data_IF_420750392221
#
_entry.id   IF_420750392221
#
_cell.length_a   1.000
_cell.length_b   1.000
_cell.length_c   1.000
_cell.angle_alpha   90.00
_cell.angle_beta   90.00
_cell.angle_gamma   90.00
#
_symmetry.space_group_name_H-M   'P 1'
#
loop_
_entity.id
_entity.type
_entity.pdbx_description
1 polymer ?
#
# COMPACT_ATOMS: atom_id res chain seq x y z
N UNK A 1 -0.36 -27.28 14.61
CA UNK A 1 -1.86 -26.62 14.11
C UNK A 1 -2.72 -27.94 14.23
N UNK A 2 -3.35 -28.52 14.51
CA UNK A 2 -4.15 -29.39 14.41
C UNK A 2 -5.66 -29.15 15.09
N UNK A 3 -6.80 -29.84 14.61
CA UNK A 3 -8.23 -30.18 15.32
C UNK A 3 -8.03 -31.64 16.20
N UNK A 4 -8.54 -31.54 17.04
CA UNK A 4 -8.57 -32.19 18.23
C UNK A 4 -10.13 -32.22 17.99
N UNK A 5 -10.51 -33.96 17.75
CA UNK A 5 -11.96 -34.67 17.40
C UNK A 5 -11.68 -36.15 18.51
N UNK A 6 -12.71 -35.63 19.46
CA UNK A 6 -12.89 -36.97 20.29
C UNK A 6 -11.47 -36.94 20.87
N UNK A 7 -10.46 -36.61 21.51
CA UNK A 7 -8.98 -36.40 21.97
C UNK A 7 -7.98 -36.68 20.89
N UNK A 8 -8.33 -37.02 19.14
CA UNK A 8 -7.86 -37.53 18.60
C UNK A 8 -7.20 -36.19 17.45
N UNK A 9 -6.00 -35.72 17.30
CA UNK A 9 -5.25 -34.89 16.25
C UNK A 9 -5.45 -35.06 15.14
N UNK A 10 -6.12 -34.70 14.52
CA UNK A 10 -6.48 -34.55 13.10
C UNK A 10 -6.31 -33.58 12.35
N UNK A 11 -5.66 -33.53 10.95
CA UNK A 11 -6.05 -32.50 9.90
C UNK A 11 -7.36 -32.42 9.27
N UNK A 12 -7.95 -33.84 8.65
CA UNK A 12 -9.41 -33.35 8.49
C UNK A 12 -10.18 -34.93 8.94
N UNK A 13 -11.88 -34.48 9.46
CA UNK A 13 -12.57 -35.47 10.36
C UNK A 13 -13.95 -35.12 9.57
N UNK A 14 -15.10 -35.78 9.26
CA UNK A 14 -16.19 -35.80 8.93
C UNK A 14 -16.45 -35.36 10.35
N UNK A 15 -17.37 -34.39 10.26
CA UNK A 15 -18.34 -33.81 11.88
C UNK A 15 -19.68 -34.61 11.42
N UNK A 16 -20.77 -35.25 12.48
CA UNK A 16 -21.49 -35.31 12.30
C UNK A 16 -22.40 -34.50 13.39
N UNK A 17 -23.84 -34.34 13.59
CA UNK A 17 -24.57 -33.17 14.35
C UNK A 17 -24.36 -33.95 15.64
N UNK A 18 -23.56 -33.12 16.85
CA UNK A 18 -23.52 -33.55 18.35
C UNK A 18 -21.54 -33.39 18.75
N UNK A 19 -21.26 -33.60 17.28
CA UNK A 19 -19.52 -33.90 17.51
C UNK A 19 -18.78 -32.91 18.16
N UNK A 20 -17.87 -33.06 18.73
CA UNK A 20 -17.17 -31.54 19.53
C UNK A 20 -15.60 -31.99 19.08
N UNK A 21 -15.27 -30.79 18.88
CA UNK A 21 -13.78 -30.46 18.08
C UNK A 21 -13.49 -29.23 18.71
N UNK A 22 -11.73 -29.29 19.06
CA UNK A 22 -10.69 -28.37 19.67
C UNK A 22 -10.42 -28.00 19.57
N UNK A 23 -9.87 -26.91 19.22
CA UNK A 23 -8.93 -25.84 18.20
C UNK A 23 -8.38 -25.01 18.98
N UNK A 24 -7.36 -25.25 19.81
CA UNK A 24 -6.39 -24.60 20.74
C UNK A 24 -7.25 -25.01 22.04
N UNK A 25 -7.68 -24.10 22.79
CA UNK A 25 -8.26 -23.37 23.82
C UNK A 25 -10.15 -23.23 24.28
N UNK A 26 -9.93 -23.21 22.46
CA UNK A 26 -12.14 -23.33 22.17
C UNK A 26 -12.10 -24.60 21.92
N UNK A 27 -13.65 -25.03 22.81
CA UNK A 27 -14.48 -26.23 21.84
C UNK A 27 -15.56 -25.75 21.58
N UNK A 28 -16.25 -26.27 20.21
CA UNK A 28 -17.07 -26.07 19.11
C UNK A 28 -17.55 -27.57 19.29
N UNK A 29 -18.94 -27.34 19.21
CA UNK A 29 -19.97 -28.66 19.16
C UNK A 29 -20.68 -28.24 17.32
N UNK A 30 -20.62 -29.16 16.81
CA UNK A 30 -21.62 -29.43 15.54
C UNK A 30 -22.90 -29.05 16.15
N UNK A 31 -23.78 -28.57 15.56
CA UNK A 31 -25.30 -28.76 16.07
C UNK A 31 -26.02 -28.56 14.44
N UNK A 32 -26.64 -29.79 14.57
CA UNK A 32 -27.63 -29.38 13.18
C UNK A 32 -28.63 -28.09 13.09
N UNK A 33 -28.79 -27.61 12.00
CA UNK A 33 -29.43 -26.43 12.03
C UNK A 33 -30.75 -26.79 11.57
N UNK A 34 -31.61 -26.45 13.01
CA UNK A 34 -32.85 -26.58 13.62
C UNK A 34 -33.79 -25.89 12.30
N UNK A 35 -34.00 -26.74 10.97
CA UNK A 35 -35.04 -26.15 10.00
C UNK A 35 -36.43 -25.21 11.17
N UNK A 36 -36.39 -24.54 11.49
CA UNK A 36 -38.01 -23.81 12.03
C UNK A 36 -38.21 -24.30 10.92
N UNK A 37 -39.95 -24.90 11.24
CA UNK A 37 -40.74 -25.33 10.40
C UNK A 37 -41.26 -24.46 10.26
N UNK A 38 -41.86 -24.16 8.41
CA UNK A 38 -42.13 -22.08 8.38
C UNK A 38 -43.90 -22.47 9.47
N UNK A 39 -44.27 -21.11 9.81
CA UNK A 39 -45.51 -20.94 10.75
C UNK A 39 -46.61 -21.21 9.57
N UNK A 40 -46.97 -22.29 10.21
CA UNK A 40 -48.64 -22.66 9.14
C UNK A 40 -49.38 -20.97 8.73
N UNK A 41 -48.96 -20.48 7.62
CA UNK A 41 -49.81 -19.78 7.32
C UNK A 41 -49.04 -18.14 7.62
N UNK A 42 -47.60 -17.99 7.85
CA UNK A 42 -47.16 -16.95 7.13
C UNK A 42 -46.02 -17.01 6.21
N UNK A 43 -46.68 -15.95 5.32
CA UNK A 43 -45.50 -15.73 3.88
C UNK A 43 -44.06 -15.22 3.94
N UNK A 44 -43.20 -15.15 5.71
CA UNK A 44 -42.06 -14.86 6.34
C UNK A 44 -41.41 -16.08 5.71
N UNK A 45 -40.44 -15.71 5.26
CA UNK A 45 -39.05 -17.06 5.34
C UNK A 45 -38.14 -15.98 6.29
N UNK A 46 -37.97 -16.78 7.58
CA UNK A 46 -37.20 -16.46 8.07
C UNK A 46 -35.25 -16.73 7.58
N UNK A 47 -34.94 -16.17 7.39
CA UNK A 47 -33.66 -16.38 6.68
C UNK A 47 -32.43 -15.65 7.58
N UNK A 48 -31.17 -16.51 7.99
CA UNK A 48 -30.42 -16.06 8.91
C UNK A 48 -28.96 -16.45 7.81
N UNK A 49 -28.39 -15.23 7.03
CA UNK A 49 -26.86 -15.21 6.41
C UNK A 49 -26.14 -14.73 7.43
N UNK A 50 -25.18 -15.82 7.13
CA UNK A 50 -23.83 -15.55 7.41
C UNK A 50 -22.97 -13.95 7.25
N UNK A 51 -22.67 -12.94 7.88
CA UNK A 51 -22.00 -11.99 7.70
C UNK A 51 -20.92 -12.40 6.20
N UNK A 52 -20.95 -11.75 5.31
CA UNK A 52 -19.71 -11.61 4.28
C UNK A 52 -18.96 -10.54 5.37
N UNK A 53 -17.64 -11.64 5.11
CA UNK A 53 -16.47 -10.06 4.91
C UNK A 53 -15.80 -9.69 4.40
N UNK A 54 -15.86 -8.42 4.04
CA UNK A 54 -15.41 -7.80 2.69
C UNK A 54 -14.37 -7.43 2.97
N UNK A 55 -12.92 -7.27 2.58
CA UNK A 55 -12.05 -6.64 2.09
C UNK A 55 -12.27 -5.21 2.19
N UNK A 56 -11.79 -4.24 2.93
CA UNK A 56 -12.07 -2.75 2.91
C UNK A 56 -10.19 -2.40 2.70
N UNK A 57 -10.31 -1.00 1.68
CA UNK A 57 -9.01 -0.39 1.85
C UNK A 57 -8.57 0.22 2.98
N UNK A 58 -7.52 -0.28 3.76
CA UNK A 58 -6.79 0.61 4.80
C UNK A 58 -5.76 1.52 4.33
N UNK A 59 -6.12 3.04 4.94
CA UNK A 59 -5.23 4.00 5.14
C UNK A 59 -3.84 3.26 5.29
N UNK A 60 -2.53 3.57 4.62
CA UNK A 60 -1.22 3.13 5.01
C UNK A 60 0.04 4.37 4.20
N UNK A 61 0.37 4.64 5.12
CA UNK A 61 1.50 5.67 4.82
C UNK A 61 2.73 5.27 4.67
N UNK A 62 3.10 4.87 3.46
CA UNK A 62 4.60 3.99 3.33
C UNK A 62 5.95 4.88 3.31
N UNK A 63 6.61 4.30 4.07
CA UNK A 63 8.00 5.59 4.17
C UNK A 63 8.88 5.21 2.81
N UNK A 64 9.79 6.04 2.14
CA UNK A 64 9.75 6.34 0.40
C UNK A 64 11.72 5.60 0.88
N UNK A 65 11.64 4.77 -0.47
CA UNK A 65 13.42 4.47 -0.54
C UNK A 65 14.28 5.98 0.13
N UNK A 66 15.40 5.34 0.93
CA UNK A 66 16.41 6.10 1.20
C UNK A 66 17.31 7.34 -0.28
N UNK A 67 16.88 8.79 -0.05
CA UNK A 67 17.55 8.92 -0.91
C UNK A 67 19.07 9.16 -0.83
N UNK A 68 19.48 9.48 -2.08
CA UNK A 68 21.28 9.58 -1.62
C UNK A 68 21.46 10.80 -1.79
N UNK A 69 22.19 10.67 -0.27
CA UNK A 69 22.68 12.25 0.14
C UNK A 69 23.57 13.04 -1.06
N UNK A 70 23.58 14.41 -1.02
CA UNK A 70 25.11 14.88 -1.85
C UNK A 70 26.15 14.27 -0.69
N UNK A 71 27.41 14.44 -2.09
CA UNK A 71 28.59 13.65 -1.45
C UNK A 71 29.63 15.15 -1.04
N UNK A 72 30.17 14.69 0.10
CA UNK A 72 30.73 15.55 0.79
C UNK A 72 31.73 16.43 -0.64
N UNK A 73 32.28 17.59 -0.82
CA UNK A 73 32.76 18.11 -1.67
C UNK A 73 34.58 17.62 -1.83
N UNK A 74 35.17 16.67 -2.05
CA UNK A 74 36.37 16.83 -2.56
C UNK A 74 37.68 17.38 -2.31
N UNK A 75 37.52 17.71 -1.32
CA UNK A 75 38.98 18.68 -1.06
C UNK A 75 40.03 18.17 -1.19
N UNK A 76 40.88 18.87 -2.05
CA UNK A 76 42.50 18.35 -2.41
C UNK A 76 43.01 18.80 -0.31
N UNK A 77 44.01 17.48 -0.10
CA UNK A 77 44.12 18.44 1.50
C UNK A 77 45.46 19.04 0.68
N UNK A 78 45.61 19.99 0.66
CA UNK A 78 46.92 20.89 0.10
C UNK A 78 47.78 21.15 1.12
N UNK A 79 47.70 21.23 2.31
CA UNK A 79 48.08 21.11 3.68
C UNK A 79 48.84 19.63 3.74
N UNK A 80 48.15 18.57 3.88
CA UNK A 80 48.87 17.56 3.52
C UNK A 80 50.20 17.16 2.72
N UNK A 81 49.82 18.06 1.79
CA UNK A 81 50.68 17.10 0.29
C UNK A 81 51.98 18.38 0.75
N UNK A 82 51.88 19.37 1.63
CA UNK A 82 52.57 20.17 2.25
C UNK A 82 54.05 19.98 2.80
N UNK A 83 53.52 19.07 3.82
CA UNK A 83 54.20 18.79 5.15
C UNK A 83 55.52 17.80 4.69
N UNK A 84 54.59 16.64 3.71
CA UNK A 84 55.97 15.88 3.53
C UNK A 84 57.05 16.40 2.62
N UNK A 85 56.54 17.81 1.74
CA UNK A 85 57.28 18.40 0.83
C UNK A 85 58.51 19.02 1.51
N UNK A 86 57.83 19.88 2.35
CA UNK A 86 58.79 20.65 3.52
C UNK A 86 60.03 19.87 4.37
N UNK A 87 59.54 19.09 4.43
CA UNK A 87 60.30 18.02 5.87
C UNK A 87 61.43 17.39 4.81
N UNK A 88 61.19 16.95 3.09
CA UNK A 88 62.00 16.59 2.40
C UNK A 88 62.70 17.51 1.80
N UNK A 89 62.53 18.70 1.55
CA UNK A 89 63.57 19.91 1.66
C UNK A 89 64.32 19.90 2.83
N UNK A 90 64.01 20.03 3.85
CA UNK A 90 64.67 20.26 4.93
C UNK A 90 65.84 18.96 5.07
N UNK A 91 65.33 18.01 5.28
CA UNK A 91 66.63 16.49 4.84
C UNK A 91 67.81 16.52 3.73
N UNK A 92 66.84 17.15 2.85
CA UNK A 92 67.88 17.43 1.97
C UNK A 92 69.36 18.62 1.50
N UNK A 93 69.05 19.84 2.83
CA UNK A 93 70.07 20.63 3.05
C UNK A 93 70.74 20.01 4.16
N UNK A 94 70.09 19.35 4.75
CA UNK A 94 71.19 18.59 5.63
C UNK A 94 72.14 17.69 5.69
N UNK A 95 71.14 16.44 4.57
CA UNK A 95 72.01 15.41 4.06
C UNK A 95 72.63 15.80 2.62
N UNK A 96 72.50 16.50 1.80
CA UNK A 96 72.92 16.69 0.15
C UNK A 96 72.69 15.95 -0.43
N UNK A 97 72.09 14.68 -0.27
CA UNK A 97 72.19 12.68 -0.77
C UNK A 97 71.06 13.10 -1.41
N UNK A 98 71.54 12.39 -2.98
CA UNK A 98 70.20 12.56 -4.15
C UNK A 98 69.01 11.67 -3.54
N UNK A 99 69.25 10.50 -2.72
CA UNK A 99 68.11 9.95 -2.04
C UNK A 99 67.02 10.33 -1.62
N UNK A 100 67.04 11.59 -0.87
CA UNK A 100 66.24 12.34 -0.75
C UNK A 100 65.48 13.28 -1.72
N UNK A 101 66.19 13.84 -3.07
CA UNK A 101 65.38 13.97 -3.82
C UNK A 101 64.28 13.10 -4.28
N UNK A 102 64.72 11.77 -4.35
CA UNK A 102 63.71 10.54 -4.56
C UNK A 102 62.53 10.70 -3.75
N UNK A 103 62.66 10.78 -2.59
CA UNK A 103 61.84 11.67 -1.77
C UNK A 103 61.04 12.53 -1.13
N UNK A 104 61.64 13.63 -2.45
CA UNK A 104 60.92 14.84 -2.36
C UNK A 104 59.42 14.33 -3.31
N UNK A 105 60.25 13.64 -4.30
CA UNK A 105 58.81 13.47 -5.50
C UNK A 105 57.96 12.30 -5.59
N UNK A 106 58.63 11.01 -4.37
CA UNK A 106 57.69 10.07 -4.08
C UNK A 106 56.83 10.35 -3.11
N UNK A 107 56.23 11.36 -2.59
CA UNK A 107 55.13 11.86 -1.25
C UNK A 107 53.96 12.32 -2.22
N UNK A 108 54.58 13.74 -3.18
CA UNK A 108 53.09 14.14 -4.39
C UNK A 108 52.52 12.95 -4.81
N UNK A 109 53.37 12.01 -5.64
CA UNK A 109 52.71 11.08 -6.74
C UNK A 109 52.03 10.29 -5.89
N UNK A 110 52.11 9.45 -4.71
CA UNK A 110 51.73 8.49 -3.94
C UNK A 110 50.07 9.40 -3.60
N UNK A 111 50.37 10.45 -3.31
CA UNK A 111 48.78 11.08 -2.54
C UNK A 111 48.10 11.56 -4.02
N UNK A 112 48.57 12.34 -4.72
CA UNK A 112 47.77 11.97 -6.05
C UNK A 112 46.98 10.36 -6.68
N UNK A 113 47.91 9.60 -6.57
CA UNK A 113 47.66 8.15 -6.58
C UNK A 113 46.13 8.18 -5.99
N UNK A 114 46.49 7.98 -4.74
CA UNK A 114 45.46 7.62 -3.58
C UNK A 114 43.79 8.94 -3.70
N UNK A 115 44.46 10.13 -4.17
CA UNK A 115 43.19 10.76 -4.09
C UNK A 115 42.33 10.79 -5.73
N UNK A 116 43.19 10.23 -6.83
CA UNK A 116 42.32 9.43 -7.99
C UNK A 116 41.96 8.63 -7.69
N UNK A 117 42.22 7.47 -7.39
CA UNK A 117 41.57 6.15 -7.05
C UNK A 117 40.31 6.50 -5.22
N UNK A 118 40.45 7.28 -5.08
CA UNK A 118 39.11 7.99 -4.58
C UNK A 118 38.35 8.37 -5.14
N UNK A 119 38.41 9.38 -5.82
CA UNK A 119 37.66 9.64 -6.80
C UNK A 119 37.09 8.91 -7.90
N UNK A 120 37.81 8.35 -8.66
CA UNK A 120 37.18 6.87 -9.10
C UNK A 120 35.75 6.41 -8.33
N UNK A 121 36.64 5.83 -7.39
CA UNK A 121 35.55 5.27 -6.49
C UNK A 121 34.35 5.60 -6.39
N UNK A 122 34.59 6.73 -6.15
CA UNK A 122 33.17 7.40 -5.33
C UNK A 122 32.29 7.83 -6.52
N UNK A 123 33.03 8.18 -8.04
CA UNK A 123 31.67 7.84 -9.26
C UNK A 123 31.46 7.29 -9.54
N UNK A 124 32.22 5.83 -9.75
CA UNK A 124 31.12 4.23 -9.70
C UNK A 124 30.15 4.18 -8.16
N UNK A 125 30.77 4.62 -7.19
CA UNK A 125 29.57 4.27 -6.15
C UNK A 125 28.35 5.41 -6.45
N UNK A 126 28.52 6.56 -7.06
CA UNK A 126 27.52 7.81 -7.07
C UNK A 126 27.00 6.98 -8.26
N UNK A 127 26.97 6.28 -9.34
CA UNK A 127 26.55 5.68 -10.27
C UNK A 127 25.76 4.64 -9.73
N UNK A 128 26.10 3.83 -8.80
CA UNK A 128 25.24 2.26 -7.93
C UNK A 128 24.37 2.71 -7.47
N UNK A 129 24.90 4.05 -6.23
CA UNK A 129 23.65 4.59 -5.53
C UNK A 129 22.19 4.96 -6.33
N UNK A 130 22.68 6.04 -6.74
CA UNK A 130 21.77 6.35 -8.21
C UNK A 130 20.50 5.57 -9.17
N UNK A 131 21.21 4.26 -9.55
CA UNK A 131 21.13 3.45 -10.10
C UNK A 131 19.94 2.71 -9.16
N UNK A 132 20.88 2.29 -7.96
CA UNK A 132 19.72 1.58 -7.05
C UNK A 132 18.48 2.09 -6.61
N UNK A 133 18.89 3.45 -6.16
CA UNK A 133 17.60 4.68 -5.93
C UNK A 133 16.55 4.34 -6.92
N UNK A 134 16.88 4.58 -8.04
CA UNK A 134 16.04 4.17 -9.18
C UNK A 134 15.47 3.44 -9.78
N UNK A 135 15.63 2.15 -9.10
CA UNK A 135 15.66 0.94 -9.03
C UNK A 135 14.31 0.85 -7.83
N UNK A 136 14.23 1.49 -6.94
CA UNK A 136 13.90 1.31 -5.81
C UNK A 136 12.84 2.20 -5.87
N UNK A 137 12.83 3.43 -6.69
CA UNK A 137 11.18 4.07 -6.72
C UNK A 137 10.66 3.68 -8.04
N UNK A 138 11.28 3.05 -8.99
CA UNK A 138 10.27 1.94 -10.14
C UNK A 138 9.88 1.04 -9.54
N UNK A 139 10.28 0.36 -8.64
CA UNK A 139 9.43 -0.79 -7.54
C UNK A 139 8.39 -0.26 -6.81
N UNK A 140 8.37 1.04 -6.25
CA UNK A 140 8.02 1.42 -5.31
C UNK A 140 6.34 1.88 -6.39
N UNK A 141 6.54 2.50 -7.71
CA UNK A 141 5.38 3.29 -8.55
C UNK A 141 4.58 1.74 -8.62
N UNK A 142 5.41 0.29 -9.45
CA UNK A 142 4.97 -0.55 -9.60
C UNK A 142 3.78 -1.03 -8.60
N UNK A 143 4.62 -1.34 -7.29
CA UNK A 143 3.66 -1.36 -6.34
C UNK A 143 2.54 -0.69 -5.97
N UNK A 144 2.48 0.62 -6.15
CA UNK A 144 1.57 1.65 -5.56
C UNK A 144 0.46 1.44 -7.27
N UNK A 145 1.16 1.27 -8.15
CA UNK A 145 0.19 0.71 -9.02
C UNK A 145 -0.93 -0.56 -8.68
N UNK A 146 -0.67 -1.66 -8.47
CA UNK A 146 -1.03 -2.65 -7.78
C UNK A 146 -2.07 -2.50 -6.67
N UNK A 147 -1.60 -1.73 -5.55
CA UNK A 147 -2.47 -1.45 -4.20
C UNK A 147 -3.56 -0.72 -4.76
N UNK A 148 -3.34 0.19 -5.99
CA UNK A 148 -4.18 1.03 -6.76
C UNK A 148 -5.74 0.32 -7.51
N UNK A 149 -5.12 -0.82 -7.68
CA UNK A 149 -5.80 -1.78 -8.45
C UNK A 149 -6.85 -2.47 -7.54
N UNK A 150 -5.97 -3.16 -7.00
CA UNK A 150 -6.48 -4.02 -5.52
C UNK A 150 -7.63 -3.08 -4.38
N UNK A 151 -7.25 -1.70 -4.50
CA UNK A 151 -8.26 -0.83 -3.80
C UNK A 151 -9.34 -0.84 -4.68
N UNK A 152 -9.45 -0.56 -6.23
CA UNK A 152 -10.35 -0.50 -7.12
C UNK A 152 -11.26 -1.73 -7.11
N UNK A 153 -10.72 -2.60 -6.89
CA UNK A 153 -11.39 -4.27 -6.85
C UNK A 153 -12.11 -4.36 -5.88
N UNK A 154 -12.07 -4.18 -4.53
CA UNK A 154 -12.14 -4.27 -3.42
C UNK A 154 -13.22 -2.98 -3.13
N UNK A 155 -13.30 -1.74 -3.90
CA UNK A 155 -14.24 -0.92 -4.26
C UNK A 155 -15.36 -1.48 -4.42
N UNK A 156 -15.44 -2.38 -5.63
CA UNK A 156 -16.15 -2.56 -6.36
C UNK A 156 -16.70 -3.75 -5.98
N UNK A 157 -16.26 -4.60 -5.08
CA UNK A 157 -16.61 -5.24 -4.48
C UNK A 157 -17.70 -4.87 -3.14
N UNK A 158 -17.31 -4.73 -2.54
CA UNK A 158 -17.82 -3.61 -1.45
C UNK A 158 -19.32 -2.19 -1.90
N UNK A 159 -18.94 -1.89 -2.89
CA UNK A 159 -19.74 -1.26 -3.68
C UNK A 159 -20.35 -1.70 -5.37
N UNK A 160 -20.87 -2.85 -5.25
CA UNK A 160 -21.21 -3.35 -6.55
C UNK A 160 -22.09 -2.08 -7.86
N UNK A 161 -21.54 -2.05 -9.05
CA UNK A 161 -22.57 -1.83 -9.66
C UNK A 161 -23.96 -1.68 -9.93
N UNK A 162 -25.08 -0.56 -10.29
CA UNK A 162 -26.62 -0.62 -10.57
C UNK A 162 -26.82 -1.91 -11.22
N UNK A 163 -26.03 -2.04 -12.20
CA UNK A 163 -26.48 -3.30 -13.05
C UNK A 163 -26.12 -4.77 -12.45
N UNK A 164 -25.06 -4.87 -11.39
CA UNK A 164 -24.74 -6.28 -10.71
C UNK A 164 -25.14 -6.67 -9.74
N UNK A 165 -25.98 -4.60 -8.77
CA UNK A 165 -27.20 -5.31 -8.10
C UNK A 165 -28.31 -6.03 -7.97
N UNK A 166 -28.95 -5.47 -9.13
CA UNK A 166 -29.81 -5.82 -9.92
C UNK A 166 -30.07 -7.31 -10.62
N UNK A 167 -28.57 -7.98 -11.07
CA UNK A 167 -28.43 -9.45 -11.42
C UNK A 167 -28.28 -10.24 -10.23
N UNK A 168 -27.59 -9.68 -8.89
CA UNK A 168 -27.95 -10.56 -7.54
C UNK A 168 -29.13 -10.46 -7.40
N UNK A 169 -30.19 -9.39 -7.24
CA UNK A 169 -31.56 -9.70 -7.03
C UNK A 169 -32.09 -10.43 -7.88
N UNK A 170 -32.14 -10.84 -9.09
CA UNK A 170 -32.81 -11.77 -9.79
C UNK A 170 -32.48 -12.76 -10.05
N UNK A 171 -31.03 -13.52 -9.36
CA UNK A 171 -30.52 -14.72 -8.53
C UNK A 171 -30.68 -14.93 -7.42
N UNK A 172 -31.16 -14.23 -6.39
CA UNK A 172 -31.04 -14.40 -5.10
C UNK A 172 -29.89 -14.37 -4.66
N UNK A 173 -28.91 -13.98 -4.79
CA UNK A 173 -27.23 -14.60 -4.76
C UNK A 173 -26.62 -13.74 -3.12
N UNK A 174 -25.37 -14.10 -2.78
CA UNK A 174 -25.23 -13.69 -1.81
C UNK A 174 -25.13 -12.14 -1.07
N UNK A 175 -25.17 -11.67 -2.34
CA UNK A 175 -25.06 -9.85 -2.34
C UNK A 175 -26.20 -9.56 -1.73
N UNK A 176 -27.16 -9.95 -1.53
CA UNK A 176 -28.54 -9.63 -1.16
C UNK A 176 -28.21 -8.84 0.11
N UNK A 177 -29.13 -7.65 0.94
CA UNK A 177 -29.26 -7.25 1.70
C UNK A 177 -27.73 -7.50 2.87
N UNK A 178 -26.62 -7.48 2.81
CA UNK A 178 -25.60 -7.69 3.56
C UNK A 178 -24.90 -6.87 4.51
N UNK A 179 -25.94 -5.32 4.12
CA UNK A 179 -25.12 -4.32 4.76
C UNK A 179 -26.34 -4.21 6.37
N UNK A 180 -25.80 -4.11 7.38
CA UNK A 180 -26.47 -4.07 8.48
C UNK A 180 -26.32 -2.84 9.38
N UNK A 181 -26.92 -2.03 9.53
CA UNK A 181 -26.80 -1.43 10.75
C UNK A 181 -25.36 -1.06 11.46
N UNK A 182 -24.85 -2.25 12.07
CA UNK A 182 -23.72 -2.01 12.59
C UNK A 182 -22.37 -2.27 11.23
N UNK A 183 -22.28 -2.48 9.98
CA UNK A 183 -21.49 -2.46 9.22
C UNK A 183 -21.32 -0.69 8.63
N UNK A 184 -19.92 -0.47 8.93
CA UNK A 184 -19.62 0.93 8.41
C UNK A 184 -20.01 1.47 6.93
N UNK A 185 -20.36 0.61 6.22
CA UNK A 185 -20.89 0.90 4.61
C UNK A 185 -22.33 0.74 4.86
N UNK A 186 -23.20 0.82 5.71
CA UNK A 186 -24.60 1.21 6.03
C UNK A 186 -24.90 2.54 5.99
N UNK A 187 -26.15 2.90 4.78
CA UNK A 187 -26.58 4.00 4.50
C UNK A 187 -25.44 4.54 3.28
N UNK A 188 -24.22 3.88 2.74
CA UNK A 188 -23.15 4.28 1.91
C UNK A 188 -24.35 3.83 0.21
N UNK A 189 -24.13 4.76 -0.41
CA UNK A 189 -24.61 4.14 -1.87
C UNK A 189 -23.41 4.44 -2.49
N UNK A 190 -23.19 4.29 -3.89
CA UNK A 190 -22.58 4.47 -5.09
C UNK A 190 -22.88 5.46 -5.95
N UNK A 191 -22.32 6.50 -6.34
CA UNK A 191 -22.82 7.78 -7.54
C UNK A 191 -22.17 7.34 -8.46
N UNK A 192 -20.87 6.83 -8.66
CA UNK A 192 -20.97 6.62 -9.95
C UNK A 192 -19.12 5.95 -10.05
N UNK A 193 -18.17 6.22 -10.84
CA UNK A 193 -16.65 6.24 -11.22
C UNK A 193 -16.36 7.26 -10.94
N UNK A 194 -15.47 7.82 -10.14
CA UNK A 194 -14.38 9.20 -10.43
C UNK A 194 -13.15 8.56 -9.75
N UNK A 195 -12.47 9.64 -9.34
CA UNK A 195 -11.28 9.70 -8.38
C UNK A 195 -11.50 9.63 -7.62
N UNK A 196 -10.87 8.73 -7.12
CA UNK A 196 -10.87 8.45 -5.25
C UNK A 196 -9.60 8.42 -4.90
N UNK A 197 -8.93 9.11 -3.67
CA UNK A 197 -7.52 9.08 -2.76
C UNK A 197 -6.96 7.73 -2.79
N UNK A 198 -6.25 7.50 -3.19
CA UNK A 198 -5.22 6.44 -3.17
C UNK A 198 -5.42 6.13 -1.32
N UNK A 199 -5.19 4.47 -0.83
CA UNK A 199 -5.44 4.22 1.02
C UNK A 199 -4.05 3.96 0.66
N UNK A 200 -3.53 3.70 0.42
CA UNK A 200 -1.90 3.81 0.45
C UNK A 200 -1.45 4.96 -0.50
N UNK A 201 -0.41 5.81 0.57
CA UNK A 201 0.08 6.84 -0.07
C UNK A 201 1.80 6.71 0.59
N UNK A 202 2.81 7.64 -0.41
CA UNK A 202 3.85 7.88 0.31
C UNK A 202 4.51 9.09 0.88
N UNK A 203 4.73 8.89 1.85
CA UNK A 203 5.28 10.32 2.64
C UNK A 203 6.94 10.52 1.95
N UNK A 204 6.40 12.32 1.60
CA UNK A 204 7.48 12.83 0.72
C UNK A 204 8.15 13.91 2.15
N UNK A 205 7.30 14.03 2.99
CA UNK A 205 8.05 15.07 3.42
C UNK A 205 9.26 15.11 4.42
N UNK A 206 9.67 14.21 5.03
CA UNK A 206 10.84 13.42 5.42
C UNK A 206 11.95 13.59 4.42
N UNK A 207 11.47 12.96 3.47
CA UNK A 207 12.29 13.03 2.63
C UNK A 207 13.83 13.76 2.27
N UNK A 208 14.96 13.40 2.24
CA UNK A 208 15.96 14.28 2.38
C UNK A 208 17.32 13.61 1.42
N UNK A 209 17.88 14.38 0.57
CA UNK A 209 18.29 14.01 -0.46
C UNK A 209 18.75 14.98 -1.23
N UNK A 210 19.61 14.87 -2.61
CA UNK A 210 19.93 15.20 -4.12
C UNK A 210 18.45 16.05 -4.78
N UNK A 211 17.95 17.09 -5.02
CA UNK A 211 17.09 17.39 -5.79
C UNK A 211 16.53 16.63 -6.99
N UNK A 212 17.60 16.64 -7.77
CA UNK A 212 16.72 15.90 -8.99
C UNK A 212 16.28 14.40 -8.74
N UNK A 213 16.96 13.39 -7.65
CA UNK A 213 16.32 12.49 -7.46
C UNK A 213 14.99 12.27 -5.97
N UNK A 214 14.71 12.89 -5.81
CA UNK A 214 13.88 14.03 -5.05
C UNK A 214 12.56 14.15 -5.67
N UNK A 215 12.70 15.16 -7.17
CA UNK A 215 11.88 15.33 -7.84
C UNK A 215 11.25 13.85 -8.30
N UNK A 216 11.93 12.76 -8.93
CA UNK A 216 11.12 11.81 -9.26
C UNK A 216 10.18 10.95 -8.50
N UNK A 217 11.28 11.01 -7.39
CA UNK A 217 10.47 10.39 -5.89
C UNK A 217 8.75 11.12 -6.02
N UNK A 218 9.05 12.54 -5.72
CA UNK A 218 7.56 13.25 -5.83
C UNK A 218 6.60 12.90 -7.14
N UNK A 219 7.30 13.18 -8.05
CA UNK A 219 6.64 12.63 -9.45
C UNK A 219 5.76 11.38 -9.00
N UNK A 220 6.64 10.61 -9.08
CA UNK A 220 5.69 9.30 -8.41
C UNK A 220 4.65 8.90 -7.37
N UNK A 221 5.18 9.76 -6.42
CA UNK A 221 4.60 9.87 -5.09
C UNK A 221 2.48 10.44 -5.82
N UNK A 222 2.62 12.09 -6.15
CA UNK A 222 1.91 12.64 -6.64
C UNK A 222 1.15 11.67 -7.68
N UNK A 223 1.32 11.11 -8.83
CA UNK A 223 1.09 10.31 -9.72
C UNK A 223 0.24 9.33 -9.20
N UNK A 224 0.39 8.25 -8.36
CA UNK A 224 0.11 7.67 -7.51
C UNK A 224 -1.32 8.09 -6.44
N UNK A 225 -1.06 9.32 -6.43
CA UNK A 225 -1.85 9.81 -5.22
C UNK A 225 -3.32 9.23 -5.20
N UNK A 226 -4.00 9.47 -6.73
CA UNK A 226 -5.43 9.20 -6.65
C UNK A 226 -5.59 7.50 -7.36
N UNK A 227 -6.46 7.06 -6.99
CA UNK A 227 -6.76 5.92 -8.13
C UNK A 227 -7.96 6.18 -9.23
N UNK A 228 -8.23 6.05 -10.00
CA UNK A 228 -8.68 6.82 -11.00
C UNK A 228 -9.54 5.62 -11.17
N UNK A 229 -10.83 5.96 -11.88
CA UNK A 229 -12.03 4.82 -12.08
C UNK A 229 -12.49 3.75 -11.16
N UNK A 230 -12.75 4.38 -10.13
CA UNK A 230 -12.63 3.92 -8.71
C UNK A 230 -14.42 4.23 -8.04
N UNK A 231 -15.08 3.20 -7.94
CA UNK A 231 -16.44 4.15 -7.24
C UNK A 231 -16.28 4.94 -6.24
N UNK A 232 -17.13 6.07 -6.71
CA UNK A 232 -17.50 7.41 -5.83
C UNK A 232 -18.47 6.52 -5.11
N UNK A 233 -18.40 6.95 -3.83
CA UNK A 233 -19.44 6.38 -2.55
C UNK A 233 -19.92 7.54 -1.47
N UNK A 234 -21.15 8.08 -1.09
CA UNK A 234 -21.78 9.15 -0.25
C UNK A 234 -22.42 8.06 0.72
N UNK A 235 -21.88 8.68 1.89
CA UNK A 235 -22.80 8.24 3.47
C UNK A 235 -23.72 9.00 3.54
N UNK A 236 -25.06 8.45 3.65
CA UNK A 236 -26.16 9.04 3.92
C UNK A 236 -26.10 9.51 5.49
N UNK A 237 -25.58 8.56 6.06
CA UNK A 237 -25.19 8.70 7.85
C UNK A 237 -24.60 10.21 8.47
N UNK A 238 -23.21 10.90 7.23
CA UNK A 238 -22.28 11.30 7.31
C UNK A 238 -22.93 12.84 6.48
N UNK A 239 -23.33 12.32 5.25
CA UNK A 239 -24.11 13.91 4.49
C UNK A 239 -25.06 14.56 5.17
N UNK A 240 -26.41 13.51 5.08
CA UNK A 240 -27.55 13.87 6.01
C UNK A 240 -28.25 13.49 5.00
N UNK A 241 -28.04 14.07 3.59
CA UNK A 241 -29.14 13.99 2.69
C UNK A 241 -28.58 14.22 0.99
N UNK A 242 -28.46 13.96 0.16
CA UNK A 242 -28.36 13.71 -1.40
C UNK A 242 -28.95 14.16 -1.97
N UNK A 243 -28.65 15.59 -2.56
CA UNK A 243 -29.51 16.16 -3.63
C UNK A 243 -28.92 16.09 -5.18
N UNK A 244 -29.92 15.87 -5.97
CA UNK A 244 -29.79 15.47 -7.64
C UNK A 244 -30.31 16.13 -7.88
N UNK A 245 -29.59 16.99 -9.04
CA UNK A 245 -29.86 18.51 -9.77
C UNK A 245 -29.78 18.03 -11.41
N UNK A 246 -30.46 18.07 -12.26
CA UNK A 246 -30.65 18.19 -13.35
C UNK A 246 -31.86 18.03 -14.19
N UNK A 247 -31.67 17.91 -15.60
CA UNK A 247 -33.48 17.18 -16.60
C UNK A 247 -34.15 16.39 -15.84
N UNK A 248 -35.11 16.98 -15.30
CA UNK A 248 -36.38 15.89 -14.65
C UNK A 248 -36.32 14.09 -15.02
N UNK A 249 -35.99 14.19 -16.24
CA UNK A 249 -36.18 12.28 -16.35
C UNK A 249 -34.99 11.87 -15.80
N UNK A 250 -33.24 12.49 -15.86
CA UNK A 250 -32.48 11.99 -15.34
C UNK A 250 -32.32 12.34 -14.12
N UNK A 251 -32.50 13.38 -13.05
CA UNK A 251 -32.73 13.46 -11.74
C UNK A 251 -33.89 11.94 -11.72
N UNK A 252 -34.81 11.59 -12.01
CA UNK A 252 -35.52 10.85 -11.54
C UNK A 252 -34.89 9.28 -11.66
N UNK A 253 -34.32 9.10 -13.00
CA UNK A 253 -33.29 7.89 -12.87
C UNK A 253 -32.13 7.40 -12.13
N UNK A 254 -31.25 8.76 -11.67
CA UNK A 254 -30.50 8.71 -10.93
C UNK A 254 -31.23 8.60 -9.22
N UNK A 255 -32.35 9.35 -8.82
CA UNK A 255 -33.20 8.55 -8.11
C UNK A 255 -33.26 7.37 -7.65
N UNK A 256 -33.85 6.90 -8.48
CA UNK A 256 -34.32 5.46 -8.50
C UNK A 256 -33.61 4.36 -8.44
N UNK A 257 -31.88 4.80 -9.08
CA UNK A 257 -31.07 3.67 -8.96
C UNK A 257 -29.84 3.68 -7.71
N UNK A 258 -29.95 5.12 -7.34
CA UNK A 258 -29.97 4.92 -5.13
C UNK A 258 -30.67 4.77 -4.37
N UNK A 259 -31.99 4.38 -4.86
CA UNK A 259 -33.30 4.22 -4.21
C UNK A 259 -32.82 2.56 -3.90
N UNK A 260 -32.85 2.31 -5.75
CA UNK A 260 -32.51 0.43 -5.46
C UNK A 260 -31.13 -0.25 -5.25
N UNK A 261 -30.48 0.94 -5.47
CA UNK A 261 -28.92 0.23 -4.35
C UNK A 261 -29.09 0.26 -2.84
N UNK A 262 -29.89 0.44 -2.31
CA UNK A 262 -30.17 0.89 -0.78
C UNK A 262 -31.23 -0.10 -0.70
N UNK A 263 -32.15 -0.55 -1.29
CA UNK A 263 -33.19 -1.47 -0.96
C UNK A 263 -32.36 -2.79 -1.39
N UNK A 264 -31.54 -2.97 -2.20
CA UNK A 264 -31.05 -4.65 -2.70
C UNK A 264 -29.65 -4.51 -1.87
N UNK A 265 -29.16 -3.78 -1.16
CA UNK A 265 -27.95 -3.69 -0.50
C UNK A 265 -27.79 -3.89 1.09
N UNK A 266 -28.94 -3.30 1.89
CA UNK A 266 -29.09 -2.93 2.71
C UNK A 266 -30.33 -4.20 3.80
N UNK A 267 -30.24 -4.51 4.95
CA UNK A 267 -30.82 -5.33 5.34
C UNK A 267 -32.30 -4.52 5.66
N UNK A 268 -33.36 -5.36 5.48
CA UNK A 268 -34.38 -5.08 6.26
C UNK A 268 -34.41 -5.11 7.60
N UNK A 269 -34.52 -4.38 8.41
CA UNK A 269 -34.16 -4.63 9.86
C UNK A 269 -35.12 -4.13 10.31
#
# INVERSE_FOLDING_TARGET
NGVDVGGVRVSRAMLGPGDQFRIGDTVASVEPLRELAPATGSTDIVFTRSPRVLSRPRPEEIEPPEVPGEPPPAHLPLLAMLAPLVMGVVLYLFTKSVLSIIFIGLSPLMMVGTWGSQWFAGRRQRKRDTASFLAAVAHLDERLGDDGDRQRAQLEELFPSLDRSLGSLGARDEALWTRRPENPEFGCVRLGLGDVPAARSVSTNRARGRPDLLAELHKVAEARRIVHRAPVVAGLGECGNIGVAGSSSGTALVARGLALQLAVTHSPS
#
